data_IF_207880019012
#
_entry.id   IF_207880019012
#
_cell.length_a   1.000
_cell.length_b   1.000
_cell.length_c   1.000
_cell.angle_alpha   90.00
_cell.angle_beta   90.00
_cell.angle_gamma   90.00
#
_symmetry.space_group_name_H-M   'P 1'
#
loop_
_entity.id
_entity.type
_entity.pdbx_description
1 polymer ?
#
# COMPACT_ATOMS: atom_id res chain seq x y z
N UNK A 1 -9.66 -48.82 -8.11
CA UNK A 1 -10.76 -48.43 -7.05
C UNK A 1 -10.41 -47.48 -6.17
N UNK A 2 -9.07 -47.83 -5.33
CA UNK A 2 -8.89 -47.21 -4.32
C UNK A 2 -7.69 -45.33 -4.66
N UNK A 3 -7.32 -45.67 -5.91
CA UNK A 3 -6.94 -44.62 -6.86
C UNK A 3 -7.26 -43.24 -7.43
N UNK A 4 -9.10 -43.99 -7.20
CA UNK A 4 -9.73 -42.68 -8.02
C UNK A 4 -10.07 -41.87 -6.51
N UNK A 5 -10.50 -42.43 -5.90
CA UNK A 5 -10.58 -41.80 -4.47
C UNK A 5 -9.73 -40.88 -3.91
N UNK A 6 -8.57 -41.41 -4.13
CA UNK A 6 -7.02 -40.31 -3.70
C UNK A 6 -7.03 -38.93 -4.52
N UNK A 7 -7.40 -39.22 -6.09
CA UNK A 7 -6.97 -38.53 -6.65
C UNK A 7 -8.80 -37.24 -6.28
N UNK A 8 -9.54 -37.57 -6.36
CA UNK A 8 -10.57 -36.81 -5.95
C UNK A 8 -10.70 -35.81 -4.45
N UNK A 9 -10.21 -37.02 -3.58
CA UNK A 9 -9.95 -36.23 -2.40
C UNK A 9 -8.84 -35.05 -2.31
N UNK A 10 -7.90 -35.27 -3.23
CA UNK A 10 -6.95 -34.37 -3.58
C UNK A 10 -7.04 -33.01 -4.60
N UNK A 11 -8.15 -33.27 -5.28
CA UNK A 11 -8.49 -31.82 -5.96
C UNK A 11 -9.58 -31.28 -5.37
N UNK A 12 -10.32 -31.70 -4.45
CA UNK A 12 -11.43 -31.35 -3.71
C UNK A 12 -11.01 -30.13 -2.99
N UNK A 13 -9.63 -30.56 -2.18
CA UNK A 13 -8.49 -29.96 -1.41
C UNK A 13 -7.97 -28.67 -1.52
N UNK A 14 -7.35 -28.78 -3.36
CA UNK A 14 -7.08 -27.81 -3.88
C UNK A 14 -7.43 -26.61 -3.67
N UNK A 15 -8.94 -26.82 -4.09
CA UNK A 15 -9.74 -25.58 -4.12
C UNK A 15 -10.65 -24.66 -2.71
N UNK A 16 -10.15 -25.19 -2.09
CA UNK A 16 -10.70 -24.77 -0.52
C UNK A 16 -10.04 -23.43 -0.15
N UNK A 17 -8.47 -23.73 -0.75
CA UNK A 17 -7.68 -22.11 -0.17
C UNK A 17 -8.10 -21.17 -1.24
N UNK A 18 -8.79 -21.31 -2.45
CA UNK A 18 -9.22 -20.03 -2.94
C UNK A 18 -10.46 -19.45 -2.72
N UNK A 19 -10.75 -20.17 -1.62
CA UNK A 19 -12.13 -19.20 -0.91
C UNK A 19 -11.97 -18.71 -0.07
N UNK A 20 -10.88 -18.81 0.86
CA UNK A 20 -10.74 -17.98 2.09
C UNK A 20 -9.91 -16.99 1.91
N UNK A 21 -9.92 -16.18 0.90
CA UNK A 21 -8.84 -14.98 0.49
C UNK A 21 -9.94 -13.71 1.00
N UNK A 22 -8.64 -13.20 1.90
CA UNK A 22 -9.42 -11.77 2.81
C UNK A 22 -9.20 -10.88 1.79
N UNK A 23 -10.43 -10.04 1.97
CA UNK A 23 -10.54 -8.29 0.91
C UNK A 23 -10.35 -7.25 1.99
N UNK A 24 -9.87 -6.22 1.44
CA UNK A 24 -9.56 -5.05 1.54
C UNK A 24 -10.37 -4.19 0.79
N UNK A 25 -11.13 -2.66 0.82
CA UNK A 25 -11.13 -1.83 0.41
C UNK A 25 -10.07 -1.30 0.01
N UNK A 26 -9.45 -0.96 -0.30
CA UNK A 26 -7.66 -0.12 -0.68
C UNK A 26 -8.51 1.61 -1.00
N UNK A 27 -8.91 2.11 0.15
CA UNK A 27 -9.04 3.32 0.36
C UNK A 27 -8.80 4.09 1.96
N UNK A 28 -8.85 4.86 1.85
CA UNK A 28 -7.81 6.00 3.45
C UNK A 28 -9.09 6.56 4.01
N UNK A 29 -10.66 6.33 3.73
CA UNK A 29 -11.47 6.71 4.35
C UNK A 29 -12.72 5.62 4.58
N UNK A 30 -13.29 5.84 5.45
CA UNK A 30 -14.38 4.97 5.55
C UNK A 30 -15.26 5.30 7.47
N UNK A 31 -16.51 4.59 7.29
CA UNK A 31 -17.19 5.23 8.86
C UNK A 31 -16.29 5.14 10.20
N UNK A 32 -15.86 6.53 10.93
CA UNK A 32 -15.26 6.78 12.03
C UNK A 32 -13.59 6.33 11.60
N UNK A 33 -13.10 5.90 10.55
CA UNK A 33 -11.69 6.38 10.06
C UNK A 33 -11.41 7.83 9.10
N UNK A 34 -10.45 8.23 9.24
CA UNK A 34 -9.73 9.70 8.03
C UNK A 34 -8.13 9.38 8.43
N UNK A 35 -7.51 8.84 6.71
CA UNK A 35 -6.23 9.30 6.99
C UNK A 35 -5.62 9.75 5.08
N UNK A 36 -6.11 11.25 5.57
CA UNK A 36 -5.84 11.90 4.26
C UNK A 36 -4.39 12.23 4.27
N UNK A 37 -4.06 11.95 2.42
CA UNK A 37 -2.83 12.33 2.65
C UNK A 37 -2.51 13.67 1.98
N UNK A 38 -1.31 14.46 2.18
CA UNK A 38 -0.55 16.21 2.10
C UNK A 38 0.21 15.66 0.55
N UNK A 39 -0.04 16.69 -0.29
CA UNK A 39 1.23 16.72 -0.98
C UNK A 39 2.49 17.61 -0.70
N UNK A 40 3.23 17.86 -1.04
CA UNK A 40 4.84 18.78 -0.62
C UNK A 40 4.35 19.86 -0.29
N UNK A 41 3.71 20.76 -0.93
CA UNK A 41 3.11 21.61 -0.05
C UNK A 41 2.51 22.04 0.91
N UNK A 42 1.69 21.02 1.29
CA UNK A 42 1.02 20.93 2.77
C UNK A 42 -0.45 20.68 2.65
N UNK A 43 -0.77 20.41 1.36
CA UNK A 43 -2.24 20.77 1.07
C UNK A 43 -2.77 18.93 1.12
N UNK A 44 -4.00 18.96 0.95
CA UNK A 44 -4.64 17.67 0.46
C UNK A 44 -4.48 17.48 -0.95
N UNK A 45 -4.14 15.85 -1.41
CA UNK A 45 -4.06 15.54 -2.69
C UNK A 45 -5.39 15.84 -3.16
N UNK A 46 -5.53 16.59 -4.33
CA UNK A 46 -6.60 16.92 -5.43
C UNK A 46 -7.44 15.77 -5.51
N UNK A 47 -7.99 15.79 -6.88
CA UNK A 47 -9.20 14.27 -7.76
C UNK A 47 -8.28 15.01 -8.80
N UNK A 48 -7.71 13.86 -9.10
CA UNK A 48 -7.15 13.62 -10.60
C UNK A 48 -5.97 13.77 -10.75
N UNK A 49 -4.74 13.80 -9.25
CA UNK A 49 -4.06 13.90 -9.17
C UNK A 49 -3.01 12.93 -9.60
N UNK A 50 -1.30 13.47 -10.02
CA UNK A 50 -0.79 12.45 -10.90
C UNK A 50 0.30 11.65 -9.46
N UNK A 51 -0.24 11.07 -8.74
CA UNK A 51 0.20 10.50 -7.95
C UNK A 51 -0.59 8.54 -7.72
N UNK A 52 0.48 7.71 -7.90
CA UNK A 52 0.07 6.47 -7.54
C UNK A 52 0.25 5.90 -6.07
N UNK A 53 -0.59 5.42 -5.61
CA UNK A 53 -0.49 4.69 -4.43
C UNK A 53 -0.76 3.27 -4.60
N UNK A 54 0.61 2.58 -3.46
CA UNK A 54 0.31 1.24 -3.86
C UNK A 54 0.57 0.34 -2.24
N UNK A 55 -0.20 -0.85 -2.31
CA UNK A 55 -0.25 -0.92 -0.76
C UNK A 55 0.61 -2.47 -1.02
N UNK A 56 1.67 -1.93 0.15
CA UNK A 56 2.53 -3.30 0.91
C UNK A 56 2.12 -3.63 2.12
N UNK A 57 2.16 -5.26 2.48
CA UNK A 57 1.67 -6.15 3.54
C UNK A 57 2.27 -7.39 3.81
N UNK A 58 2.71 -7.71 5.16
CA UNK A 58 2.60 -8.55 5.92
C UNK A 58 1.95 -9.46 6.90
N UNK A 59 2.63 -10.59 7.29
CA UNK A 59 2.09 -11.32 8.23
C UNK A 59 3.11 -10.68 9.79
N UNK A 60 4.17 -10.24 9.42
CA UNK A 60 4.95 -9.17 10.84
C UNK A 60 5.16 -7.70 10.12
N UNK A 61 5.49 -6.55 10.77
CA UNK A 61 5.56 -5.22 10.82
C UNK A 61 6.76 -5.56 9.33
N UNK A 62 7.85 -6.38 9.20
CA UNK A 62 8.18 -6.55 7.50
C UNK A 62 7.04 -6.94 6.84
N UNK A 63 7.00 -5.40 5.67
CA UNK A 63 5.90 -5.69 4.48
C UNK A 63 6.91 -5.98 3.33
N UNK A 64 6.05 -6.18 2.27
CA UNK A 64 6.53 -5.99 1.13
C UNK A 64 5.45 -5.93 -0.02
N UNK A 65 5.78 -5.56 -1.41
CA UNK A 65 5.11 -5.84 -2.42
C UNK A 65 4.33 -7.04 -2.74
N UNK A 66 2.97 -6.76 -3.60
CA UNK A 66 1.94 -8.02 -3.87
C UNK A 66 2.57 -8.13 -5.38
N UNK A 67 2.94 -9.10 -5.36
CA UNK A 67 2.80 -9.79 -6.87
C UNK A 67 1.64 -10.28 -7.52
N UNK A 68 1.00 -9.88 -8.63
CA UNK A 68 0.79 -8.18 -8.80
C UNK A 68 1.06 -7.41 -7.78
N UNK A 69 1.70 -5.95 -8.38
CA UNK A 69 1.10 -4.71 -7.51
C UNK A 69 0.04 -4.49 -7.06
N UNK A 70 -0.73 -4.00 -6.51
CA UNK A 70 -2.18 -3.46 -5.84
C UNK A 70 -1.77 -2.08 -5.60
N UNK A 71 -2.21 -1.53 -7.03
CA UNK A 71 -1.88 0.11 -7.27
C UNK A 71 -3.60 0.75 -7.25
N UNK A 72 -3.28 1.98 -7.12
CA UNK A 72 -4.63 3.03 -7.76
C UNK A 72 -3.71 4.15 -7.76
N UNK A 73 -4.09 4.93 -8.76
CA UNK A 73 -3.92 6.27 -9.03
C UNK A 73 -5.73 7.59 -8.77
N UNK A 74 -6.37 6.33 -8.59
CA UNK A 74 -7.63 7.37 -8.52
C UNK A 74 -7.88 8.07 -7.17
N UNK A 75 -8.24 9.78 -7.46
CA UNK A 75 -8.21 10.72 -5.82
C UNK A 75 -9.50 11.01 -5.96
N UNK A 76 -9.99 11.32 -4.95
CA UNK A 76 -11.64 11.59 -5.13
C UNK A 76 -11.63 12.82 -4.35
N UNK A 77 -10.43 13.74 -4.11
CA UNK A 77 -10.16 14.81 -3.40
C UNK A 77 -9.75 14.54 -1.72
N UNK A 78 -9.29 15.76 -1.16
CA UNK A 78 -9.70 15.70 0.46
C UNK A 78 -8.03 14.75 0.53
N UNK A 79 -7.44 14.31 -0.36
CA UNK A 79 -6.35 13.21 0.07
C UNK A 79 -6.87 12.07 0.31
N UNK A 80 -8.46 12.04 -0.66
CA UNK A 80 -8.66 10.27 -0.07
C UNK A 80 -8.41 9.70 -1.42
N UNK A 81 -8.07 8.65 -1.55
CA UNK A 81 -7.61 7.60 -2.92
C UNK A 81 -8.86 6.46 -2.66
N UNK A 82 -9.17 6.34 -3.92
CA UNK A 82 -9.82 5.12 -4.28
C UNK A 82 -11.63 4.76 -3.97
N UNK A 83 -11.92 5.98 -3.61
CA UNK A 83 -12.82 5.88 -2.55
C UNK A 83 -14.49 5.37 -3.33
N UNK A 84 -14.80 4.06 -2.67
CA UNK A 84 -15.92 3.53 -3.69
C UNK A 84 -16.04 2.51 -4.62
N UNK A 85 -14.40 2.46 -4.74
CA UNK A 85 -13.98 1.12 -5.83
C UNK A 85 -14.43 -0.28 -5.01
N UNK A 86 -14.18 -1.19 -5.87
CA UNK A 86 -14.26 -2.80 -5.62
C UNK A 86 -13.37 -2.77 -4.73
N UNK A 87 -13.79 -3.97 -3.58
CA UNK A 87 -12.33 -4.41 -2.45
C UNK A 87 -11.36 -5.27 -3.78
N UNK A 88 -10.53 -5.32 -3.29
CA UNK A 88 -9.11 -5.68 -3.52
C UNK A 88 -9.14 -7.07 -2.51
N UNK A 89 -9.29 -7.94 -3.62
CA UNK A 89 -8.58 -9.53 -3.04
C UNK A 89 -6.60 -9.61 -2.70
N UNK A 90 -6.46 -10.06 -1.37
CA UNK A 90 -5.59 -10.05 -0.89
C UNK A 90 -5.02 -11.72 -0.97
N UNK A 91 -4.37 -12.09 -1.76
CA UNK A 91 -3.98 -13.94 -2.35
C UNK A 91 -3.45 -14.60 -0.97
N UNK A 92 -2.33 -14.03 -0.81
CA UNK A 92 -1.87 -13.97 1.14
C UNK A 92 -2.35 -14.25 2.15
N UNK A 93 -3.48 -14.02 2.01
CA UNK A 93 -4.03 -13.35 3.77
C UNK A 93 -5.44 -13.88 3.62
N UNK A 94 -5.74 -14.84 5.04
CA UNK A 94 -7.29 -15.62 5.08
C UNK A 94 -7.75 -13.81 5.08
N UNK A 95 -9.31 -14.49 4.92
CA UNK A 95 -10.50 -13.06 5.54
C UNK A 95 -10.68 -13.48 6.94
N UNK A 96 -10.19 -12.36 7.54
CA UNK A 96 -10.73 -12.20 9.43
C UNK A 96 -9.15 -12.10 9.87
N UNK A 97 -8.32 -11.97 9.01
CA UNK A 97 -6.85 -11.47 9.65
C UNK A 97 -6.72 -10.36 9.56
N UNK A 98 -5.75 -9.82 10.70
CA UNK A 98 -5.05 -8.52 10.79
C UNK A 98 -3.80 -8.29 10.39
N UNK A 99 -3.46 -8.59 8.78
CA UNK A 99 -1.91 -8.40 8.69
C UNK A 99 -1.45 -7.19 8.66
N UNK A 100 -0.04 -6.47 8.82
CA UNK A 100 0.46 -5.20 8.66
C UNK A 100 0.61 -4.72 7.45
N UNK A 101 -0.05 -3.50 7.58
CA UNK A 101 0.54 -2.78 5.96
C UNK A 101 1.21 -2.06 5.97
N UNK A 102 1.59 -1.30 4.72
CA UNK A 102 2.40 0.40 4.76
C UNK A 102 1.84 0.91 3.31
N UNK A 103 1.67 1.96 3.06
CA UNK A 103 0.99 2.60 2.07
C UNK A 103 2.35 3.22 1.32
N UNK A 104 2.66 3.55 -0.14
CA UNK A 104 3.54 3.96 -0.58
C UNK A 104 3.00 4.98 -1.22
N UNK A 105 3.44 6.44 -1.74
CA UNK A 105 2.69 7.18 -2.89
C UNK A 105 4.06 7.91 -3.70
N UNK A 106 3.96 7.90 -4.49
CA UNK A 106 4.56 8.31 -5.65
C UNK A 106 4.21 9.33 -6.99
N UNK A 107 4.32 10.50 -7.16
CA UNK A 107 4.25 11.84 -7.97
C UNK A 107 4.39 10.45 -9.41
N UNK A 108 3.66 10.42 -10.11
CA UNK A 108 3.75 9.54 -11.26
C UNK A 108 3.82 10.40 -12.93
N UNK A 109 4.10 11.70 -12.54
CA UNK A 109 3.71 12.22 -13.79
C UNK A 109 5.63 12.18 -15.10
N UNK A 110 4.70 12.05 -15.84
CA UNK A 110 5.98 11.64 -17.16
C UNK A 110 6.52 10.42 -16.88
N UNK A 111 5.70 9.46 -16.93
CA UNK A 111 5.27 8.29 -17.17
C UNK A 111 6.11 7.60 -15.89
N UNK A 112 6.18 7.57 -14.90
CA UNK A 112 6.95 6.81 -13.43
C UNK A 112 6.18 6.05 -12.98
N UNK A 113 6.36 4.76 -13.34
CA UNK A 113 5.47 3.77 -13.11
C UNK A 113 5.93 2.72 -11.63
N UNK A 114 6.73 3.31 -10.76
CA UNK A 114 7.17 2.46 -9.35
C UNK A 114 7.68 3.33 -8.48
N UNK A 115 7.65 2.97 -7.22
CA UNK A 115 8.38 4.21 -6.52
C UNK A 115 9.55 4.32 -6.35
N UNK A 116 10.51 3.34 -6.60
CA UNK A 116 12.08 3.43 -7.33
C UNK A 116 12.30 3.99 -7.88
N UNK A 117 11.35 4.01 -9.16
CA UNK A 117 11.51 5.32 -10.19
C UNK A 117 11.53 6.55 -10.23
N UNK A 118 10.08 6.67 -8.95
CA UNK A 118 10.38 8.30 -8.54
C UNK A 118 11.55 8.79 -8.04
N UNK A 119 11.73 7.70 -7.08
CA UNK A 119 13.08 8.24 -5.59
C UNK A 119 14.17 8.36 -6.68
N UNK A 120 14.39 7.66 -7.66
CA UNK A 120 15.52 7.64 -9.10
C UNK A 120 15.42 9.20 -10.10
N UNK A 121 14.15 9.46 -9.59
CA UNK A 121 13.74 10.34 -11.01
C UNK A 121 13.99 11.83 -9.95
N UNK A 122 13.91 12.31 -8.54
CA UNK A 122 13.98 13.21 -7.60
C UNK A 122 12.26 13.46 -7.59
N UNK A 123 11.32 12.71 -7.89
CA UNK A 123 10.36 13.22 -7.69
C UNK A 123 9.57 13.01 -6.39
N UNK A 124 8.27 13.65 -5.69
CA UNK A 124 8.05 13.50 -4.84
C UNK A 124 6.87 12.16 -4.21
N UNK A 125 7.87 11.74 -3.08
CA UNK A 125 7.24 10.23 -2.62
C UNK A 125 6.86 10.43 -1.01
N UNK A 126 5.74 9.43 -1.15
CA UNK A 126 5.85 9.52 0.64
C UNK A 126 5.86 8.07 0.85
N UNK A 127 5.79 8.02 2.64
CA UNK A 127 5.84 6.48 3.04
C UNK A 127 4.99 6.64 4.23
N UNK A 128 3.80 5.73 4.44
CA UNK A 128 3.19 5.77 5.89
C UNK A 128 3.98 5.10 6.63
N UNK A 129 3.63 5.06 7.93
CA UNK A 129 3.91 4.09 8.76
C UNK A 129 4.03 2.56 8.57
N UNK A 130 4.38 1.74 9.27
CA UNK A 130 3.77 0.44 9.40
C UNK A 130 2.62 0.05 10.26
N UNK A 131 1.48 -0.06 10.09
CA UNK A 131 0.12 -0.36 11.06
C UNK A 131 -0.25 -2.10 10.86
N UNK A 132 -0.40 -2.56 12.19
CA UNK A 132 -1.78 -3.20 11.90
C UNK A 132 -3.11 -3.19 11.60
N UNK A 133 -3.32 -3.98 10.84
CA UNK A 133 -5.20 -3.80 10.59
C UNK A 133 -5.74 -3.39 11.61
N UNK A 134 -6.64 -2.67 11.94
CA UNK A 134 -7.48 -2.42 13.04
C UNK A 134 -8.96 -3.06 12.90
N UNK A 135 -9.68 -3.10 13.95
CA UNK A 135 -11.31 -3.34 14.07
C UNK A 135 -11.29 -1.78 13.90
N UNK A 136 -12.57 -1.49 13.28
CA UNK A 136 -13.15 -0.79 12.81
C UNK A 136 -14.75 -0.51 12.06
N UNK A 137 -15.39 0.86 12.35
CA UNK A 137 -16.80 1.06 11.72
C UNK A 137 -17.94 -0.21 11.90
N UNK A 138 -17.75 -1.47 12.80
CA UNK A 138 -18.37 -2.60 12.95
C UNK A 138 -17.62 -3.59 12.05
N UNK A 139 -16.76 -3.72 11.40
CA UNK A 139 -15.57 -4.86 10.95
C UNK A 139 -14.62 -4.97 11.74
N UNK A 140 -14.32 -6.32 11.46
CA UNK A 140 -13.04 -7.28 12.29
C UNK A 140 -12.03 -7.65 11.47
N UNK A 141 -11.54 -7.22 11.35
CA UNK A 141 -10.02 -7.81 10.16
C UNK A 141 -10.20 -7.92 8.61
N UNK A 142 -9.77 -8.32 7.90
CA UNK A 142 -10.16 -8.47 6.61
C UNK A 142 -11.26 -9.00 6.27
N UNK A 143 -12.17 -8.35 4.97
CA UNK A 143 -13.41 -8.81 4.42
C UNK A 143 -13.34 -10.45 3.73
N UNK A 144 -14.69 -11.50 3.99
CA UNK A 144 -14.59 -12.78 3.82
C UNK A 144 -15.99 -12.90 2.82
N UNK A 145 -15.52 -12.73 1.71
CA UNK A 145 -16.68 -12.49 0.44
C UNK A 145 -17.58 -13.97 0.09
N UNK A 146 -16.31 -15.09 0.93
CA UNK A 146 -17.17 -17.17 1.07
C UNK A 146 -17.70 -16.96 2.27
N UNK A 147 -17.73 -16.19 3.14
CA UNK A 147 -18.25 -16.37 5.21
C UNK A 147 -19.69 -16.34 4.43
N UNK A 148 -20.22 -17.21 5.10
CA UNK A 148 -21.61 -17.56 5.26
C UNK A 148 -22.09 -16.53 7.16
N UNK A 149 -22.85 -15.84 6.99
CA UNK A 149 -23.02 -14.51 5.77
C UNK A 149 -21.12 -14.16 5.96
N UNK A 150 -21.37 -13.25 3.96
CA UNK A 150 -20.14 -12.34 3.80
C UNK A 150 -19.95 -11.68 4.70
N UNK A 151 -18.57 -11.24 4.70
CA UNK A 151 -18.02 -9.98 5.53
C UNK A 151 -17.98 -9.40 4.88
N UNK A 152 -18.02 -7.69 5.15
CA UNK A 152 -17.56 -6.46 4.24
C UNK A 152 -16.00 -5.81 3.95
N UNK A 153 -15.42 -6.29 3.64
CA UNK A 153 -14.26 -5.72 3.16
C UNK A 153 -13.65 -4.20 3.60
N UNK A 154 -12.78 -3.98 4.82
CA UNK A 154 -13.22 -2.98 5.68
C UNK A 154 -12.18 -1.84 4.61
N UNK A 155 -12.06 -0.49 5.11
CA UNK A 155 -10.88 0.42 4.66
C UNK A 155 -9.98 -0.04 4.83
N UNK A 156 -8.71 1.01 5.03
CA UNK A 156 -6.94 0.64 5.53
C UNK A 156 -7.48 0.91 7.04
N UNK A 157 -8.14 0.88 8.20
CA UNK A 157 -8.58 1.18 9.17
C UNK A 157 -7.14 1.09 10.28
N UNK A 158 -6.82 1.82 11.15
CA UNK A 158 -5.52 2.01 11.90
C UNK A 158 -4.20 2.77 10.64
N UNK A 159 -4.49 3.25 9.66
CA UNK A 159 -3.90 4.24 8.79
C UNK A 159 -3.56 4.92 9.17
N UNK A 160 -1.99 5.99 9.06
CA UNK A 160 -2.20 7.56 9.83
C UNK A 160 -2.13 8.06 8.28
N UNK A 161 -2.22 9.42 8.21
CA UNK A 161 -1.92 9.75 7.09
C UNK A 161 -0.22 10.61 6.87
N UNK A 162 -0.23 11.00 6.23
CA UNK A 162 0.82 11.12 5.72
C UNK A 162 1.33 12.53 4.88
N UNK A 163 2.19 13.23 4.74
CA UNK A 163 3.10 14.11 3.69
C UNK A 163 4.28 13.86 2.44
N UNK A 164 4.27 13.94 1.04
CA UNK A 164 4.72 13.67 0.43
C UNK A 164 6.10 14.60 0.59
N UNK A 165 7.02 14.29 0.14
CA UNK A 165 7.81 15.18 0.48
C UNK A 165 9.35 15.16 -0.74
N UNK A 166 9.88 15.77 -1.66
CA UNK A 166 10.88 15.42 -2.27
C UNK A 166 12.00 14.80 -1.77
N UNK A 167 12.23 13.88 -2.35
CA UNK A 167 13.74 12.91 -1.89
C UNK A 167 14.84 14.18 -2.05
N UNK A 168 15.42 14.56 -1.14
CA UNK A 168 16.26 15.55 -1.65
C UNK A 168 18.27 14.96 -2.09
N UNK A 169 17.83 15.65 -3.24
CA UNK A 169 19.56 15.11 -4.15
C UNK A 169 20.62 14.81 -3.97
N UNK A 170 20.76 14.09 -2.98
CA UNK A 170 22.28 13.51 -2.43
C UNK A 170 23.04 14.98 -2.30
N UNK A 171 22.18 15.64 -1.91
CA UNK A 171 22.89 17.22 -0.93
C UNK A 171 23.80 17.15 -0.42
N UNK A 172 23.64 15.93 0.58
CA UNK A 172 24.66 15.54 1.84
C UNK A 172 26.05 15.03 0.85
N UNK A 173 25.88 14.30 -0.08
CA UNK A 173 27.15 13.58 -1.07
C UNK A 173 27.44 14.53 -1.68
N UNK A 174 27.02 16.06 -2.35
CA UNK A 174 27.41 16.49 -2.98
C UNK A 174 27.97 17.72 -2.33
N UNK A 175 27.93 17.65 -1.18
CA UNK A 175 28.36 18.45 0.12
C UNK A 175 29.35 17.93 0.41
N UNK A 176 29.55 16.64 0.98
CA UNK A 176 30.62 15.81 1.32
C UNK A 176 31.95 16.30 0.53
N UNK A 177 31.16 15.82 -1.70
CA UNK A 177 32.30 16.06 -2.29
C UNK A 177 32.94 17.13 -2.33
N UNK A 178 31.82 18.31 -1.73
CA UNK A 178 32.40 19.63 -2.01
C UNK A 178 33.75 19.71 -1.25
N UNK A 179 33.31 19.31 0.65
CA UNK A 179 34.33 19.28 1.15
C UNK A 179 35.43 18.39 1.03
N UNK A 180 35.43 17.45 0.49
CA UNK A 180 36.47 16.98 0.24
C UNK A 180 36.99 17.22 -0.93
N UNK A 181 37.06 17.91 -2.15
CA UNK A 181 37.57 18.77 -3.23
C UNK A 181 37.85 19.55 -2.31
N UNK A 182 37.46 20.69 -1.35
CA UNK A 182 38.16 21.54 -0.31
C UNK A 182 39.44 21.42 -0.17
N UNK A 183 39.07 20.18 0.78
CA UNK A 183 40.45 19.51 1.57
C UNK A 183 41.49 19.28 1.00
N UNK A 184 41.42 18.54 -0.38
CA UNK A 184 42.21 18.21 -1.16
C UNK A 184 42.94 19.89 -1.70
N UNK A 185 41.81 20.76 -2.03
CA UNK A 185 42.43 21.98 -2.63
C UNK A 185 43.30 22.95 -2.12
N UNK A 186 43.18 22.29 -0.41
CA UNK A 186 44.10 22.97 0.86
C UNK A 186 45.25 22.54 1.25
N UNK A 187 45.59 21.22 0.35
CA UNK A 187 46.77 20.41 0.38
C UNK A 187 47.93 20.73 -0.57
N UNK A 188 47.44 21.90 -1.86
CA UNK A 188 48.67 22.12 -2.39
C UNK A 188 48.93 23.43 -1.89
#
# INVERSE_FOLDING_TARGET
>A
MKKLITIASGVLLLNLSVLAQGTISFQNVGPAFSAQIKDVAGNFIGAGAAVTIELLAGTTATVGAFTPAVTTSLWSGNGWFNVGQSPVALSSFAGGSHPFFQVRAWDNSGGVNSYAAALAAGKATGISAVWQLQDGGGLSGLGNPSAVPPTTAPPLFGMTGFQMVIPEPSTIALGLLGAAAFLFRRRK
#
